data_IF_694475793986
#
_entry.id   IF_694475793986
#
_cell.length_a   1.000
_cell.length_b   1.000
_cell.length_c   1.000
_cell.angle_alpha   90.00
_cell.angle_beta   90.00
_cell.angle_gamma   90.00
#
_symmetry.space_group_name_H-M   'P 1'
#
loop_
_entity.id
_entity.type
_entity.pdbx_description
1 polymer ?
#
# COMPACT_ATOMS: atom_id res chain seq x y z
N UNK A 1 -29.77 -7.65 8.03
CA UNK A 1 -28.80 -8.00 6.71
C UNK A 1 -28.92 -6.24 6.85
N UNK A 2 -28.33 -5.28 6.36
CA UNK A 2 -28.50 -4.23 6.24
C UNK A 2 -29.12 -3.89 4.95
N UNK A 3 -30.14 -2.93 4.44
CA UNK A 3 -31.04 -2.88 3.33
C UNK A 3 -30.09 -1.69 2.61
N UNK A 4 -29.69 -1.78 1.40
CA UNK A 4 -28.75 -0.73 0.71
C UNK A 4 -29.73 0.01 -0.40
N UNK A 5 -29.86 1.26 -0.16
CA UNK A 5 -30.45 2.17 -0.90
C UNK A 5 -29.57 2.53 -2.17
N UNK A 6 -28.80 1.38 -2.93
CA UNK A 6 -28.13 1.52 -4.03
C UNK A 6 -29.77 0.65 -5.15
N UNK A 7 -28.92 2.03 -6.20
CA UNK A 7 -30.10 0.85 -7.31
C UNK A 7 -28.80 0.12 -8.23
N UNK A 8 -29.18 -0.63 -8.52
CA UNK A 8 -28.54 -1.82 -9.94
C UNK A 8 -29.75 -1.78 -11.02
N UNK A 9 -28.78 -1.28 -11.90
CA UNK A 9 -29.26 -1.35 -13.25
C UNK A 9 -29.01 -2.39 -14.09
N UNK A 10 -27.72 -3.35 -14.03
CA UNK A 10 -26.85 -4.19 -14.58
C UNK A 10 -26.95 -5.81 -13.41
N UNK A 11 -27.05 -7.08 -14.35
CA UNK A 11 -26.66 -8.10 -13.48
C UNK A 11 -25.45 -8.39 -12.62
N UNK A 12 -24.47 -7.20 -13.21
CA UNK A 12 -23.22 -7.24 -12.19
C UNK A 12 -23.33 -6.06 -11.30
N UNK A 13 -23.70 -5.66 -11.35
CA UNK A 13 -24.34 -4.13 -10.09
C UNK A 13 -25.20 -5.43 -8.69
N UNK A 14 -25.76 -6.16 -9.44
CA UNK A 14 -26.81 -6.96 -8.34
C UNK A 14 -25.83 -7.75 -7.58
N UNK A 15 -25.21 -8.58 -8.28
CA UNK A 15 -24.57 -9.44 -7.61
C UNK A 15 -23.26 -8.42 -6.34
N UNK A 16 -22.68 -7.44 -7.04
CA UNK A 16 -22.40 -6.38 -6.33
C UNK A 16 -22.76 -5.87 -5.11
N UNK A 17 -24.37 -5.40 -5.02
CA UNK A 17 -25.02 -5.14 -4.58
C UNK A 17 -25.75 -6.16 -3.43
N UNK A 18 -26.06 -7.40 -3.99
CA UNK A 18 -25.76 -8.24 -2.64
C UNK A 18 -24.80 -8.79 -1.93
N UNK A 19 -23.56 -8.54 -2.66
CA UNK A 19 -22.33 -9.04 -2.04
C UNK A 19 -22.13 -8.05 -0.41
N UNK A 20 -22.59 -6.83 -0.73
CA UNK A 20 -22.92 -5.87 -0.39
C UNK A 20 -23.46 -5.76 1.02
N UNK A 21 -24.58 -6.35 0.55
CA UNK A 21 -25.84 -6.47 1.66
C UNK A 21 -25.29 -7.40 2.86
N UNK A 22 -25.13 -8.47 2.19
CA UNK A 22 -24.44 -9.43 3.02
C UNK A 22 -23.27 -8.70 3.37
N UNK A 23 -21.57 -8.07 3.19
CA UNK A 23 -20.77 -8.09 4.09
C UNK A 23 -20.42 -6.91 4.49
N UNK A 24 -21.06 -5.96 3.99
CA UNK A 24 -21.09 -4.34 5.24
C UNK A 24 -21.71 -4.45 6.22
N UNK A 25 -20.73 -3.68 6.89
CA UNK A 25 -21.14 -3.01 8.33
C UNK A 25 -21.95 -2.21 8.45
N UNK A 26 -22.65 -2.11 9.69
CA UNK A 26 -23.76 -1.11 10.04
C UNK A 26 -23.50 0.59 9.63
N UNK A 27 -22.13 0.41 10.04
CA UNK A 27 -21.64 1.87 9.60
C UNK A 27 -21.37 2.41 8.22
N UNK A 28 -20.78 0.87 7.43
CA UNK A 28 -20.75 1.29 5.68
C UNK A 28 -21.92 1.13 5.12
N UNK A 29 -23.10 0.64 5.59
CA UNK A 29 -24.38 1.12 5.50
C UNK A 29 -25.02 2.31 4.94
N UNK A 30 -24.67 2.92 6.32
CA UNK A 30 -25.24 4.27 7.02
C UNK A 30 -24.43 5.04 5.95
N UNK A 31 -23.32 4.81 5.90
CA UNK A 31 -22.44 6.13 4.71
C UNK A 31 -23.45 5.65 3.52
N UNK A 32 -23.02 4.20 2.96
CA UNK A 32 -24.03 4.54 1.32
C UNK A 32 -25.14 4.61 1.30
N UNK A 33 -26.25 4.95 2.73
CA UNK A 33 -27.33 5.31 2.71
C UNK A 33 -27.90 6.69 2.73
N UNK A 34 -27.13 7.30 3.42
CA UNK A 34 -27.15 8.65 3.78
C UNK A 34 -26.47 9.46 3.45
N UNK A 35 -25.00 8.73 2.50
CA UNK A 35 -23.38 10.01 2.35
C UNK A 35 -23.04 10.15 3.31
N UNK A 36 -21.63 10.68 3.38
CA UNK A 36 -20.56 11.51 4.12
C UNK A 36 -20.77 12.72 4.12
N UNK A 37 -21.01 13.84 4.97
CA UNK A 37 -20.74 15.05 4.92
C UNK A 37 -19.31 15.17 4.97
N UNK A 38 -18.93 16.28 3.89
CA UNK A 38 -17.68 16.55 3.87
C UNK A 38 -17.43 18.08 3.74
N UNK A 39 -16.16 18.91 3.50
CA UNK A 39 -16.15 20.13 3.38
C UNK A 39 -15.78 20.69 1.77
N UNK A 40 -16.45 21.45 1.12
CA UNK A 40 -15.83 21.93 -0.03
C UNK A 40 -16.20 23.51 -0.31
N UNK A 41 -15.03 24.19 -0.78
CA UNK A 41 -15.23 25.50 -0.29
C UNK A 41 -15.78 26.01 0.34
N UNK A 42 -15.79 25.57 1.46
CA UNK A 42 -16.01 26.58 2.85
C UNK A 42 -17.35 25.99 3.26
N UNK A 43 -18.26 25.05 2.34
CA UNK A 43 -19.32 24.16 2.49
C UNK A 43 -19.71 23.06 2.84
N UNK A 44 -20.31 22.63 3.79
CA UNK A 44 -21.08 21.69 3.88
C UNK A 44 -21.91 21.02 3.06
N UNK A 45 -21.23 20.00 2.15
CA UNK A 45 -21.53 18.84 1.08
C UNK A 45 -21.76 17.61 1.30
N UNK A 46 -22.58 17.14 0.88
CA UNK A 46 -22.63 15.52 1.36
C UNK A 46 -22.62 14.45 -0.23
N UNK A 47 -21.33 13.64 0.14
CA UNK A 47 -20.92 13.29 -1.12
C UNK A 47 -22.00 11.82 -0.67
N UNK A 48 -22.51 11.52 -1.97
CA UNK A 48 -23.45 10.03 -2.04
C UNK A 48 -22.73 9.69 -3.44
N UNK A 49 -22.03 8.20 -3.32
CA UNK A 49 -21.69 7.68 -4.17
C UNK A 49 -22.88 6.13 -4.50
N UNK A 50 -22.65 6.19 -5.85
CA UNK A 50 -23.57 4.95 -6.68
C UNK A 50 -23.19 4.25 -7.28
N UNK A 51 -23.79 3.24 -8.00
CA UNK A 51 -23.45 1.86 -8.86
C UNK A 51 -22.37 2.74 -9.47
N UNK A 52 -22.95 3.52 -10.37
CA UNK A 52 -22.79 3.43 -11.62
C UNK A 52 -21.07 4.19 -12.15
N UNK A 53 -21.08 5.51 -10.46
CA UNK A 53 -19.29 5.48 -10.00
C UNK A 53 -18.94 4.67 -9.53
N UNK A 54 -19.53 3.13 -8.83
CA UNK A 54 -18.45 2.51 -8.43
C UNK A 54 -17.91 1.67 -9.88
N UNK A 55 -19.30 1.15 -11.04
CA UNK A 55 -18.44 0.33 -11.90
C UNK A 55 -17.44 1.09 -12.86
N UNK A 56 -17.34 2.31 -12.64
CA UNK A 56 -16.18 3.42 -13.10
C UNK A 56 -15.02 3.40 -12.74
N UNK A 57 -15.28 3.56 -11.36
CA UNK A 57 -13.63 2.98 -10.46
C UNK A 57 -13.56 1.92 -10.77
N UNK A 58 -14.44 1.15 -10.83
CA UNK A 58 -13.92 -0.69 -11.05
C UNK A 58 -13.42 -0.97 -12.39
N UNK A 59 -13.24 -0.15 -13.86
CA UNK A 59 -13.03 -0.04 -14.75
C UNK A 59 -11.61 0.41 -14.60
N UNK A 60 -11.41 1.70 -13.89
CA UNK A 60 -10.12 2.31 -14.11
C UNK A 60 -9.33 1.35 -13.24
N UNK A 61 -9.29 0.68 -11.85
CA UNK A 61 -9.11 -0.16 -11.42
C UNK A 61 -8.47 -1.33 -11.85
N UNK A 62 -9.20 -1.85 -12.52
CA UNK A 62 -9.18 -3.22 -13.74
C UNK A 62 -7.90 -2.74 -14.90
N UNK A 63 -8.65 -1.59 -15.17
CA UNK A 63 -7.23 -0.86 -16.18
C UNK A 63 -5.73 -0.92 -15.57
N UNK A 64 -5.80 -0.31 -14.58
CA UNK A 64 -4.64 -0.68 -13.71
C UNK A 64 -3.50 -1.61 -13.61
N UNK A 65 -4.93 -2.61 -13.36
CA UNK A 65 -3.81 -4.34 -13.07
C UNK A 65 -3.56 -4.89 -14.42
N UNK A 66 -4.41 -4.78 -15.05
CA UNK A 66 -4.10 -4.72 -16.86
C UNK A 66 -2.78 -4.66 -16.86
N UNK A 67 -2.31 -3.54 -17.16
CA UNK A 67 -1.46 -2.57 -17.61
C UNK A 67 0.49 -2.99 -16.63
N UNK A 68 -0.15 -3.64 -15.43
CA UNK A 68 0.96 -4.55 -15.04
C UNK A 68 0.79 -5.66 -15.16
N UNK A 69 0.12 -6.33 -15.86
CA UNK A 69 0.40 -8.15 -16.02
C UNK A 69 0.87 -7.98 -17.92
N UNK A 70 2.37 -8.95 -17.54
CA UNK A 70 2.53 -8.81 -18.91
C UNK A 70 1.52 -10.25 -20.09
N UNK A 71 1.14 -10.72 -19.11
CA UNK A 71 0.49 -12.28 -19.82
C UNK A 71 -0.83 -12.04 -20.05
N UNK A 72 -1.90 -11.78 -18.80
CA UNK A 72 -2.95 -12.10 -18.80
C UNK A 72 -3.82 -10.87 -18.18
N UNK A 73 -5.18 -10.99 -18.58
CA UNK A 73 -5.88 -9.75 -17.83
C UNK A 73 -7.21 -10.49 -17.70
N UNK A 74 -7.17 -10.71 -16.24
CA UNK A 74 -8.48 -11.39 -15.66
C UNK A 74 -8.84 -10.60 -14.13
N UNK A 75 -9.96 -10.44 -14.08
CA UNK A 75 -10.28 -9.50 -12.82
C UNK A 75 -11.40 -10.58 -11.70
N UNK A 76 -11.03 -11.43 -10.99
CA UNK A 76 -12.02 -12.27 -10.07
C UNK A 76 -13.26 -11.70 -9.44
N UNK A 77 -14.44 -12.30 -9.00
CA UNK A 77 -14.91 -11.63 -8.26
C UNK A 77 -14.68 -11.24 -7.40
N UNK A 78 -14.43 -11.71 -5.76
CA UNK A 78 -13.75 -11.25 -5.09
C UNK A 78 -12.75 -10.25 -4.91
N UNK A 79 -11.83 -10.02 -6.02
CA UNK A 79 -11.34 -8.75 -6.20
C UNK A 79 -12.18 -7.57 -6.56
N UNK A 80 -13.54 -7.59 -7.08
CA UNK A 80 -14.24 -6.61 -7.36
C UNK A 80 -15.12 -6.19 -6.33
N UNK A 81 -15.40 -7.56 -5.54
CA UNK A 81 -16.08 -7.02 -4.50
C UNK A 81 -15.13 -6.35 -3.41
N UNK A 82 -13.74 -6.63 -3.05
CA UNK A 82 -13.29 -5.84 -2.47
C UNK A 82 -13.02 -4.28 -2.96
N UNK A 83 -12.98 -3.83 -4.24
CA UNK A 83 -12.94 -2.84 -5.10
C UNK A 83 -14.55 -2.02 -4.82
N UNK A 84 -15.63 -2.73 -4.12
CA UNK A 84 -17.17 -1.96 -3.72
C UNK A 84 -16.40 -1.75 -2.25
N UNK A 85 -16.31 -2.65 -1.71
CA UNK A 85 -16.21 -2.14 0.10
C UNK A 85 -15.21 -0.66 0.02
N UNK A 86 -13.87 -0.64 -0.55
CA UNK A 86 -13.40 0.38 -0.70
C UNK A 86 -13.62 1.53 -0.90
N UNK A 87 -14.46 1.21 -2.20
CA UNK A 87 -15.29 2.19 -3.14
C UNK A 87 -15.64 3.04 -2.57
N UNK A 88 -16.69 2.53 -1.35
CA UNK A 88 -17.82 3.24 -0.68
C UNK A 88 -17.46 2.95 0.75
N UNK A 89 -16.19 2.84 1.04
CA UNK A 89 -15.91 3.03 2.77
C UNK A 89 -14.96 4.40 2.64
N UNK A 90 -13.97 4.29 1.30
CA UNK A 90 -12.65 5.24 1.53
C UNK A 90 -13.21 6.92 1.23
N UNK A 91 -13.00 7.67 2.41
CA UNK A 91 -13.63 9.48 1.64
C UNK A 91 -13.44 10.01 1.05
N UNK A 92 -12.10 9.72 1.02
CA UNK A 92 -10.84 10.18 -0.56
C UNK A 92 -12.28 10.26 -1.63
N UNK A 93 -12.52 9.02 -1.69
CA UNK A 93 -13.68 9.21 -3.06
C UNK A 93 -14.55 10.04 -3.51
N UNK A 94 -15.01 10.75 -3.87
CA UNK A 94 -15.77 11.52 -4.39
C UNK A 94 -16.75 11.12 -5.40
N UNK A 95 -18.25 10.46 -4.98
CA UNK A 95 -19.32 10.52 -6.05
C UNK A 95 -19.68 11.65 -6.12
N UNK A 96 -21.62 11.30 -6.37
CA UNK A 96 -21.78 12.52 -6.65
C UNK A 96 -22.33 13.45 -5.25
N UNK A 97 -21.78 14.76 -5.48
CA UNK A 97 -21.73 16.20 -4.69
C UNK A 97 -23.37 16.68 -4.42
N UNK A 98 -23.78 16.43 -2.96
CA UNK A 98 -25.07 17.17 -2.85
C UNK A 98 -25.35 18.49 -1.82
N UNK A 99 -25.61 19.11 -1.86
CA UNK A 99 -25.87 20.22 -1.08
C UNK A 99 -26.69 19.96 0.05
N UNK A 100 -26.99 21.00 1.39
CA UNK A 100 -27.83 20.38 2.46
C UNK A 100 -29.32 20.16 1.78
N UNK A 101 -30.03 21.08 1.42
CA UNK A 101 -30.91 21.25 0.26
C UNK A 101 -31.18 19.66 -0.55
N UNK A 102 -30.44 19.06 -1.05
CA UNK A 102 -30.47 17.91 -1.48
C UNK A 102 -30.47 18.22 -3.43
N UNK A 103 -30.05 19.46 -3.54
CA UNK A 103 -29.90 20.03 -4.84
C UNK A 103 -28.51 19.26 -5.22
N UNK A 104 -28.07 18.75 -6.61
CA UNK A 104 -26.53 18.82 -6.91
C UNK A 104 -26.08 19.94 -7.04
N UNK A 105 -24.57 19.63 -5.85
CA UNK A 105 -23.28 20.56 -6.07
C UNK A 105 -22.68 20.82 -7.35
N UNK A 106 -22.64 22.11 -7.81
CA UNK A 106 -22.02 22.59 -8.84
C UNK A 106 -20.76 23.43 -8.40
N UNK A 107 -19.98 23.41 -8.00
CA UNK A 107 -18.67 23.93 -7.79
C UNK A 107 -19.02 25.71 -8.42
N UNK A 108 -18.83 26.65 -7.69
CA UNK A 108 -19.23 28.12 -8.42
C UNK A 108 -18.01 28.24 -9.61
N UNK A 109 -18.71 28.41 -10.54
CA UNK A 109 -17.90 28.91 -11.99
C UNK A 109 -16.89 30.30 -11.14
N UNK A 110 -16.00 30.69 -10.86
CA UNK A 110 -15.06 31.83 -10.94
C UNK A 110 -15.50 32.58 -12.58
N UNK A 111 -16.86 33.12 -12.40
CA UNK A 111 -16.27 34.09 -13.79
C UNK A 111 -15.53 35.14 -13.31
N UNK A 112 -14.35 35.05 -13.96
CA UNK A 112 -13.75 35.89 -14.44
C UNK A 112 -14.38 36.90 -14.92
N UNK A 113 -14.91 37.69 -14.03
CA UNK A 113 -15.56 39.02 -14.58
C UNK A 113 -14.30 39.28 -15.45
N UNK A 114 -14.62 39.27 -16.92
CA UNK A 114 -14.05 40.23 -17.83
C UNK A 114 -14.56 41.69 -17.77
N UNK A 115 -13.41 42.41 -17.14
CA UNK A 115 -13.76 43.91 -17.01
C UNK A 115 -14.37 43.97 -18.45
N UNK A 116 -15.42 45.41 -18.38
CA UNK A 116 -15.65 46.00 -19.47
C UNK A 116 -14.72 46.19 -20.41
N UNK A 117 -14.63 45.87 -21.65
CA UNK A 117 -13.38 46.73 -22.48
C UNK A 117 -13.91 48.27 -22.46
N UNK A 118 -12.56 48.89 -22.80
CA UNK A 118 -12.60 50.28 -22.84
C UNK A 118 -13.17 50.28 -23.99
N UNK A 119 -13.70 51.73 -24.29
CA UNK A 119 -15.11 52.13 -25.11
C UNK A 119 -14.09 52.89 -26.03
N UNK A 120 -14.06 52.72 -27.31
CA UNK A 120 -12.89 53.24 -28.28
C UNK A 120 -14.30 54.11 -29.61
N UNK A 121 -13.97 55.34 -29.14
CA UNK A 121 -14.37 56.12 -30.21
C UNK A 121 -14.10 56.39 -31.79
N UNK A 122 -15.10 56.30 -32.66
CA UNK A 122 -14.63 55.70 -34.23
C UNK A 122 -13.68 56.61 -34.84
N UNK A 123 -13.23 56.34 -36.21
CA UNK A 123 -12.63 57.05 -37.32
C UNK A 123 -11.53 56.47 -38.14
N UNK A 124 -11.18 56.00 -39.18
CA UNK A 124 -11.71 55.60 -40.32
C UNK A 124 -10.86 53.95 -41.35
N UNK A 125 -11.24 53.93 -42.17
CA UNK A 125 -10.79 52.58 -43.54
C UNK A 125 -9.92 52.97 -43.58
N UNK A 126 -9.32 51.48 -44.40
CA UNK A 126 -8.42 50.58 -45.42
C UNK A 126 -7.10 50.75 -45.20
N UNK A 127 -7.07 49.43 -45.26
CA UNK A 127 -6.52 48.15 -46.34
C UNK A 127 -5.72 47.27 -45.70
N UNK A 128 -6.18 46.04 -46.54
CA UNK A 128 -5.73 44.83 -46.80
C UNK A 128 -4.41 44.37 -47.40
N UNK A 129 -3.13 44.09 -47.77
CA UNK A 129 -3.19 42.53 -47.44
C UNK A 129 -1.84 42.11 -46.79
N UNK A 130 -1.13 41.20 -46.69
CA UNK A 130 -0.44 39.61 -47.43
C UNK A 130 -0.15 38.60 -46.19
N UNK A 131 -0.29 37.68 -46.36
CA UNK A 131 -0.25 36.18 -45.97
C UNK A 131 0.80 36.00 -45.44
N UNK A 132 1.27 35.92 -43.87
CA UNK A 132 2.53 35.63 -43.04
C UNK A 132 2.80 33.76 -43.04
N UNK A 133 3.69 33.53 -43.73
CA UNK A 133 4.22 31.78 -43.79
C UNK A 133 4.12 31.48 -42.45
N UNK A 134 3.66 29.96 -42.47
CA UNK A 134 3.74 29.21 -42.08
C UNK A 134 5.28 28.49 -41.04
N UNK A 135 4.42 28.40 -40.11
CA UNK A 135 5.91 29.08 -38.67
C UNK A 135 6.65 26.84 -38.91
N UNK A 136 6.28 25.75 -40.40
CA UNK A 136 7.14 25.19 -40.68
C UNK A 136 8.37 25.55 -41.54
N UNK A 137 7.58 26.44 -42.21
CA UNK A 137 8.78 27.45 -43.19
C UNK A 137 10.14 27.79 -42.31
N UNK A 138 10.25 28.26 -41.51
CA UNK A 138 11.08 28.87 -40.50
C UNK A 138 12.33 27.65 -39.77
N UNK A 139 11.60 26.64 -39.55
CA UNK A 139 12.18 25.72 -38.93
C UNK A 139 13.25 24.49 -40.23
N UNK A 140 13.23 25.09 -41.07
CA UNK A 140 14.31 23.89 -42.17
C UNK A 140 14.71 24.95 -42.79
N UNK A 141 14.95 26.34 -42.06
CA UNK A 141 16.32 27.34 -42.65
C UNK A 141 17.48 27.28 -40.86
N UNK A 142 17.04 26.51 -40.26
CA UNK A 142 18.09 26.34 -38.73
C UNK A 142 19.06 24.98 -38.87
N UNK A 143 19.20 24.77 -40.31
CA UNK A 143 20.18 23.57 -40.82
C UNK A 143 21.25 24.18 -41.59
N UNK A 144 21.63 25.31 -41.56
CA UNK A 144 23.27 25.55 -42.23
C UNK A 144 23.87 26.30 -40.83
N UNK A 145 24.85 25.35 -40.31
CA UNK A 145 26.17 26.04 -40.29
C UNK A 145 26.89 28.03 -39.87
N UNK A 146 27.74 28.28 -39.02
CA UNK A 146 28.79 28.46 -38.24
C UNK A 146 29.25 29.13 -37.99
N UNK A 147 29.95 28.89 -36.67
CA UNK A 147 31.19 30.25 -36.29
C UNK A 147 31.34 31.35 -35.71
N UNK A 148 32.19 31.44 -34.69
CA UNK A 148 32.91 32.45 -34.37
C UNK A 148 32.26 33.68 -33.54
N UNK A 149 32.37 34.12 -32.33
CA UNK A 149 34.23 34.29 -31.68
C UNK A 149 33.67 35.00 -30.91
N UNK A 150 34.73 34.73 -29.67
CA UNK A 150 35.16 35.57 -28.85
C UNK A 150 35.21 37.01 -27.87
N UNK A 151 35.20 37.21 -26.49
CA UNK A 151 35.66 38.35 -25.89
C UNK A 151 34.51 39.63 -25.25
N UNK A 152 34.99 39.69 -24.05
CA UNK A 152 35.80 40.27 -23.20
C UNK A 152 35.26 40.34 -21.55
N UNK A 153 36.07 40.15 -21.04
CA UNK A 153 35.53 40.97 -19.54
C UNK A 153 36.47 42.01 -18.98
N UNK A 154 36.28 42.40 -17.75
CA UNK A 154 35.91 42.42 -16.51
C UNK A 154 35.42 43.97 -15.49
N UNK A 155 35.61 43.51 -14.45
CA UNK A 155 35.83 44.47 -12.94
C UNK A 155 34.48 45.27 -12.35
N UNK A 156 33.89 44.50 -10.97
CA UNK A 156 34.61 44.73 -9.96
C UNK A 156 34.11 46.34 -9.10
N UNK A 157 33.35 45.96 -7.85
CA UNK A 157 33.64 45.46 -6.43
C UNK A 157 32.51 46.44 -5.36
N UNK A 158 32.32 45.86 -4.17
CA UNK A 158 32.69 45.96 -2.77
C UNK A 158 31.67 45.36 -2.36
N UNK A 159 31.60 44.53 -1.61
CA UNK A 159 31.84 44.60 0.27
C UNK A 159 30.34 45.35 0.82
N UNK A 160 29.74 44.91 2.11
CA UNK A 160 30.68 44.00 2.97
C UNK A 160 29.50 43.47 4.45
N UNK A 161 29.81 42.75 5.03
CA UNK A 161 29.32 41.95 5.77
C UNK A 161 28.19 42.49 6.99
N UNK A 162 26.73 41.59 7.34
CA UNK A 162 27.14 41.53 8.95
C UNK A 162 26.01 40.27 9.61
N UNK A 163 26.69 39.42 10.55
CA UNK A 163 26.39 38.31 11.18
C UNK A 163 25.36 38.54 12.26
N UNK A 164 24.17 38.04 12.92
CA UNK A 164 23.67 38.09 13.98
C UNK A 164 23.93 36.90 14.68
N UNK A 165 24.50 37.49 16.27
CA UNK A 165 24.55 36.35 17.14
C UNK A 165 23.29 36.09 18.53
N UNK A 166 22.96 34.76 18.74
CA UNK A 166 22.09 34.73 19.73
C UNK A 166 23.09 35.28 21.52
N UNK A 167 22.53 35.67 22.34
CA UNK A 167 22.27 36.04 23.50
C UNK A 167 22.40 34.75 24.76
N UNK A 168 23.42 34.01 25.46
CA UNK A 168 23.50 33.21 26.16
C UNK A 168 23.81 33.71 27.60
N UNK A 169 22.99 33.76 28.96
CA UNK A 169 23.22 34.04 30.15
C UNK A 169 24.02 32.76 31.04
N UNK A 170 24.87 33.12 31.48
CA UNK A 170 25.57 32.35 32.52
C UNK A 170 25.21 33.08 34.02
N UNK A 171 24.84 32.49 34.60
CA UNK A 171 25.04 32.96 36.27
C UNK A 171 25.64 31.82 37.02
N UNK A 172 26.70 32.03 38.01
CA UNK A 172 27.12 30.44 38.19
C UNK A 172 26.96 30.35 39.68
N UNK A 173 27.45 29.33 40.29
CA UNK A 173 27.27 28.78 41.58
C UNK A 173 26.17 28.61 42.37
N UNK A 174 26.22 27.26 42.61
CA UNK A 174 27.28 25.86 43.86
C UNK A 174 26.63 24.95 44.06
N UNK A 175 27.17 24.38 45.06
CA UNK A 175 27.64 22.48 44.58
C UNK A 175 26.49 22.15 46.09
N UNK A 176 26.27 21.09 45.70
CA UNK A 176 26.41 19.91 46.72
C UNK A 176 25.10 19.77 48.02
N UNK A 177 24.35 18.62 48.33
CA UNK A 177 23.52 18.29 49.55
C UNK A 177 24.25 17.32 50.66
N UNK A 178 23.73 16.80 51.53
CA UNK A 178 22.33 16.49 51.75
C UNK A 178 21.64 16.53 53.01
N UNK A 179 20.42 16.32 53.72
CA UNK A 179 19.76 15.39 54.37
C UNK A 179 18.49 15.20 54.45
N UNK A 180 17.35 14.31 54.87
CA UNK A 180 16.14 14.32 55.22
C UNK A 180 16.64 13.29 57.09
N UNK A 181 15.77 12.66 57.86
CA UNK A 181 14.41 13.18 57.40
C UNK A 181 13.66 13.50 58.67
N UNK A 182 12.37 13.38 58.80
CA UNK A 182 11.13 13.09 59.99
C UNK A 182 10.14 13.98 59.77
N UNK A 183 8.88 13.40 60.22
CA UNK A 183 8.07 11.89 60.21
C UNK A 183 6.52 12.21 60.08
N UNK A 184 5.56 11.23 59.13
CA UNK A 184 4.21 11.39 58.86
C UNK A 184 2.96 11.89 58.92
N UNK A 185 1.91 11.17 58.93
CA UNK A 185 1.38 10.01 59.15
C UNK A 185 0.47 9.06 57.73
N UNK A 186 0.93 8.28 58.24
CA UNK A 186 0.39 6.92 58.01
C UNK A 186 -1.09 6.93 57.13
N UNK A 187 -1.42 6.38 56.04
CA UNK A 187 -2.50 5.98 55.25
C UNK A 187 -2.29 4.58 54.73
N UNK A 188 -3.05 3.84 55.26
CA UNK A 188 -3.09 2.12 55.29
C UNK A 188 -2.66 1.93 54.18
N UNK A 189 -1.62 0.61 54.21
CA UNK A 189 -1.74 -0.29 53.15
C UNK A 189 -2.45 -1.02 53.20
N UNK A 190 -3.27 -1.58 52.12
CA UNK A 190 -4.21 -2.42 51.54
C UNK A 190 -3.34 -3.22 51.77
N UNK A 191 -3.14 -4.70 52.47
CA UNK A 191 -2.80 -5.83 51.74
C UNK A 191 -2.19 -6.28 50.39
N UNK A 192 -0.86 -6.87 50.35
CA UNK A 192 -0.36 -7.55 49.23
C UNK A 192 -1.41 -8.02 48.14
N UNK A 193 -2.22 -7.53 47.39
CA UNK A 193 -2.48 -8.59 46.35
C UNK A 193 -1.50 -9.01 45.45
N UNK A 194 -2.05 -10.84 45.19
CA UNK A 194 -0.42 -10.91 44.24
C UNK A 194 -0.47 -10.47 42.83
N UNK A 195 1.08 -10.42 42.64
CA UNK A 195 1.35 -9.44 42.18
C UNK A 195 0.49 -10.63 40.33
N UNK A 196 -0.68 -9.32 40.03
CA UNK A 196 -0.86 -10.11 38.67
C UNK A 196 0.53 -9.66 37.66
N UNK A 197 1.12 -11.01 37.18
CA UNK A 197 2.39 -10.97 36.56
C UNK A 197 1.37 -10.36 35.10
N UNK A 198 2.34 -9.20 34.00
CA UNK A 198 1.47 -8.63 33.13
C UNK A 198 1.34 -9.70 32.34
N UNK A 199 -0.02 -9.82 32.08
CA UNK A 199 -0.64 -11.04 30.67
C UNK A 199 -0.58 -10.49 29.94
N UNK A 200 0.38 -10.77 29.02
CA UNK A 200 0.89 -10.69 27.77
C UNK A 200 -0.92 -10.50 27.00
N UNK A 201 -0.76 -10.00 26.01
CA UNK A 201 -1.82 -9.49 25.01
C UNK A 201 -2.53 -11.08 24.32
N UNK A 202 -3.40 -11.71 23.97
CA UNK A 202 -4.17 -12.93 23.78
C UNK A 202 -2.88 -13.21 22.12
N UNK A 203 -2.84 -12.06 21.36
CA UNK A 203 -2.59 -11.98 20.20
C UNK A 203 -1.16 -11.99 20.27
N UNK A 204 -0.30 -11.51 21.32
CA UNK A 204 1.48 -11.97 21.46
C UNK A 204 1.51 -13.33 22.19
N UNK A 205 0.23 -13.85 23.04
CA UNK A 205 0.82 -15.59 23.48
C UNK A 205 0.64 -16.32 22.26
N UNK A 206 -0.03 -16.04 21.38
CA UNK A 206 -0.36 -16.82 19.83
C UNK A 206 0.73 -16.70 19.00
N UNK A 207 1.08 -15.50 18.92
CA UNK A 207 2.40 -15.28 18.28
C UNK A 207 3.47 -15.72 18.48
N UNK A 208 3.79 -16.33 20.12
CA UNK A 208 5.32 -16.70 20.71
C UNK A 208 4.43 -18.44 20.56
N UNK A 209 3.25 -18.40 20.71
CA UNK A 209 3.20 -20.08 20.38
C UNK A 209 3.40 -20.75 19.09
N UNK A 210 3.36 -19.80 17.63
CA UNK A 210 4.02 -20.20 16.38
C UNK A 210 5.08 -20.09 16.20
N UNK A 211 5.65 -19.09 17.10
CA UNK A 211 7.63 -18.60 17.12
C UNK A 211 8.13 -20.00 17.81
N UNK A 212 7.27 -20.54 18.62
CA UNK A 212 7.74 -22.14 19.41
C UNK A 212 7.87 -23.05 18.51
N UNK A 213 7.29 -23.02 17.17
CA UNK A 213 6.48 -24.75 16.32
C UNK A 213 7.22 -24.22 14.75
N UNK A 214 7.59 -22.69 15.16
CA UNK A 214 8.63 -22.37 13.67
C UNK A 214 10.10 -21.66 13.98
N UNK A 215 10.83 -22.29 15.26
CA UNK A 215 12.10 -20.97 15.67
C UNK A 215 13.53 -21.27 14.53
N UNK A 216 13.30 -21.40 13.51
CA UNK A 216 13.94 -21.43 12.08
C UNK A 216 13.17 -20.13 10.96
N UNK A 217 12.00 -19.76 11.03
CA UNK A 217 11.16 -19.33 10.35
C UNK A 217 10.88 -18.09 10.87
N UNK A 218 10.77 -16.70 10.39
CA UNK A 218 9.99 -15.49 10.98
C UNK A 218 8.79 -15.85 10.55
N UNK A 219 7.87 -15.38 11.53
CA UNK A 219 6.71 -15.29 11.91
C UNK A 219 6.13 -13.83 11.10
N UNK A 220 5.16 -13.71 10.02
CA UNK A 220 4.56 -13.01 9.22
C UNK A 220 2.78 -12.93 9.71
N UNK A 221 2.48 -12.34 10.56
CA UNK A 221 1.16 -12.12 11.33
C UNK A 221 0.15 -11.14 10.77
N UNK A 222 -0.55 -11.54 9.63
CA UNK A 222 -1.64 -10.84 9.54
C UNK A 222 -2.33 -10.11 10.50
N UNK A 223 -2.84 -8.68 10.79
CA UNK A 223 -3.20 -7.71 11.55
C UNK A 223 -4.05 -6.96 10.20
N UNK A 224 -5.59 -6.88 10.59
CA UNK A 224 -6.27 -6.49 9.32
C UNK A 224 -5.24 -6.11 7.77
N UNK A 225 -5.16 -4.95 7.50
CA UNK A 225 -4.70 -4.70 6.14
C UNK A 225 -3.14 -4.90 6.44
N UNK A 226 -2.70 -5.32 7.39
CA UNK A 226 -1.19 -5.47 7.62
C UNK A 226 -0.37 -6.71 7.74
N UNK A 227 0.84 -7.04 7.14
CA UNK A 227 1.65 -8.04 7.88
C UNK A 227 2.47 -7.30 8.86
N UNK A 228 2.86 -7.88 10.10
CA UNK A 228 3.24 -7.33 11.06
C UNK A 228 4.50 -8.58 11.71
N UNK A 229 5.40 -8.22 11.68
CA UNK A 229 7.12 -9.27 12.09
C UNK A 229 7.04 -8.26 13.81
N UNK A 230 7.43 -9.22 14.79
CA UNK A 230 7.31 -8.79 16.33
C UNK A 230 8.99 -9.18 16.43
N UNK A 231 9.42 -8.31 17.62
CA UNK A 231 10.69 -8.99 18.40
C UNK A 231 11.84 -8.60 17.27
N UNK A 232 13.07 -9.87 17.83
CA UNK A 232 13.81 -9.44 17.46
C UNK A 232 14.32 -9.89 16.04
N UNK A 233 13.31 -11.01 15.18
CA UNK A 233 12.80 -10.48 13.62
C UNK A 233 12.39 -9.68 13.35
N UNK A 234 12.01 -8.37 13.93
CA UNK A 234 11.42 -7.17 13.49
C UNK A 234 12.51 -6.01 13.03
N UNK A 235 13.43 -6.20 14.32
CA UNK A 235 14.92 -5.46 14.38
C UNK A 235 15.88 -5.50 13.10
N UNK A 236 15.89 -7.53 12.94
CA UNK A 236 16.46 -7.45 11.73
C UNK A 236 16.22 -7.05 10.89
N UNK A 237 14.55 -7.41 10.16
CA UNK A 237 14.43 -7.25 8.85
C UNK A 237 14.13 -5.97 9.41
N UNK A 238 13.73 -4.83 9.90
CA UNK A 238 13.79 -3.28 9.85
C UNK A 238 15.24 -2.80 8.83
N UNK A 239 15.85 -3.36 9.89
CA UNK A 239 17.23 -2.80 9.06
C UNK A 239 17.88 -3.73 7.49
N UNK A 240 17.49 -4.48 7.44
CA UNK A 240 17.98 -5.32 5.73
C UNK A 240 17.11 -5.05 4.76
N UNK A 241 15.43 -4.45 5.33
CA UNK A 241 14.71 -4.24 4.13
C UNK A 241 14.61 -2.62 4.27
N UNK A 242 15.56 -1.60 5.21
CA UNK A 242 15.43 -0.05 5.36
C UNK A 242 13.78 0.03 5.67
N UNK A 243 13.10 -0.88 6.23
CA UNK A 243 11.45 -0.83 7.11
C UNK A 243 11.62 -0.02 8.31
N UNK A 244 10.35 1.00 8.89
CA UNK A 244 10.31 1.74 9.79
C UNK A 244 10.55 0.78 10.97
N UNK A 245 11.06 0.54 12.04
CA UNK A 245 11.10 0.08 13.66
C UNK A 245 10.13 1.21 13.93
N UNK A 246 8.95 0.07 14.54
CA UNK A 246 7.94 0.86 15.74
C UNK A 246 8.37 0.01 16.98
N UNK A 247 7.17 0.22 17.86
CA UNK A 247 6.79 -0.30 18.64
C UNK A 247 5.52 -1.05 19.36
N UNK A 248 5.23 -2.18 19.35
CA UNK A 248 3.38 -2.77 19.77
C UNK A 248 3.52 -2.93 21.12
N UNK A 249 2.19 -2.19 21.28
CA UNK A 249 1.76 -2.69 23.05
C UNK A 249 0.68 -3.86 23.50
N UNK A 250 1.63 -4.66 23.90
CA UNK A 250 1.75 -6.44 24.09
C UNK A 250 0.70 -6.46 25.14
N UNK A 251 0.50 -5.62 25.99
CA UNK A 251 0.50 -5.79 27.40
C UNK A 251 1.44 -5.72 28.30
N UNK A 252 2.92 -5.63 27.98
CA UNK A 252 3.46 -6.30 28.98
C UNK A 252 4.66 -4.56 29.03
N UNK A 253 5.46 -4.59 29.99
CA UNK A 253 6.13 -3.42 30.43
C UNK A 253 6.95 -2.73 30.10
N UNK A 254 7.13 -3.46 28.87
CA UNK A 254 7.94 -2.39 27.35
C UNK A 254 7.38 -2.71 26.36
N UNK A 255 7.17 -2.44 25.15
CA UNK A 255 6.85 -1.98 23.66
C UNK A 255 7.61 -2.86 23.13
N UNK A 256 6.87 -4.15 22.56
CA UNK A 256 7.50 -4.99 21.46
C UNK A 256 8.43 -4.36 19.95
N UNK A 257 9.18 -4.75 19.84
CA UNK A 257 9.76 -3.97 18.66
C UNK A 257 8.55 -4.61 17.21
N UNK A 258 8.45 -3.74 16.31
CA UNK A 258 7.39 -4.37 15.19
C UNK A 258 8.04 -3.47 13.88
N UNK A 259 8.19 -4.19 12.91
CA UNK A 259 7.99 -3.91 11.31
C UNK A 259 6.56 -4.24 10.70
N UNK A 260 5.91 -3.78 9.73
CA UNK A 260 4.84 -4.00 9.27
C UNK A 260 4.93 -3.39 7.69
N UNK A 261 4.47 -4.00 6.42
CA UNK A 261 3.83 -3.91 5.37
C UNK A 261 2.44 -4.11 4.93
N UNK A 262 2.12 -3.23 4.25
CA UNK A 262 0.86 -3.33 3.26
C UNK A 262 0.72 -4.69 2.87
N UNK A 263 -1.26 -5.30 2.67
CA UNK A 263 -0.77 -6.61 2.52
C UNK A 263 -0.99 -7.00 0.72
N UNK A 264 -1.42 -5.48 0.31
CA UNK A 264 -1.71 -5.63 -0.93
C UNK A 264 -0.61 -5.23 -1.66
N UNK A 265 0.50 -5.45 -0.74
CA UNK A 265 2.06 -5.05 -1.63
C UNK A 265 2.99 -6.42 -0.95
N UNK A 266 2.23 -7.27 -0.40
CA UNK A 266 3.45 -7.81 0.27
C UNK A 266 4.06 -8.91 -0.43
N UNK A 267 3.74 -9.13 -1.48
CA UNK A 267 4.39 -9.60 -2.55
C UNK A 267 6.33 -9.15 -2.19
N UNK A 268 5.89 -8.11 -3.03
CA UNK A 268 7.30 -7.55 -2.71
C UNK A 268 8.38 -7.21 -1.61
N UNK A 269 7.77 -7.33 -0.48
CA UNK A 269 8.27 -7.56 0.68
C UNK A 269 8.73 -9.11 1.28
N UNK A 270 7.68 -10.23 0.94
CA UNK A 270 7.95 -11.49 1.46
C UNK A 270 9.23 -11.85 0.29
N UNK A 271 9.00 -11.26 -1.03
CA UNK A 271 10.12 -12.02 -2.45
C UNK A 271 11.87 -11.82 -1.46
N UNK A 272 11.74 -10.21 -1.23
CA UNK A 272 13.00 -9.90 -0.73
C UNK A 272 13.54 -10.52 0.22
N UNK A 273 12.49 -11.14 1.12
CA UNK A 273 12.70 -12.09 2.66
C UNK A 273 13.23 -13.23 2.24
N UNK A 274 12.72 -14.08 0.95
CA UNK A 274 12.88 -15.13 0.45
C UNK A 274 14.52 -15.01 -0.04
N UNK A 275 14.31 -14.04 -1.21
CA UNK A 275 16.04 -13.75 -2.01
C UNK A 275 17.48 -13.68 -0.45
N UNK A 276 17.38 -12.88 0.58
CA UNK A 276 17.87 -13.28 1.89
C UNK A 276 18.23 -14.51 2.16
N UNK A 277 17.54 -15.31 1.88
CA UNK A 277 16.85 -16.35 2.55
C UNK A 277 16.39 -16.73 4.30
N UNK A 278 15.79 -15.93 4.10
CA UNK A 278 14.39 -15.77 5.30
C UNK A 278 13.67 -17.11 5.01
N UNK A 279 13.41 -17.76 6.04
CA UNK A 279 12.32 -19.30 6.00
C UNK A 279 10.90 -18.28 6.74
N UNK A 280 10.12 -18.17 5.95
CA UNK A 280 8.71 -17.20 6.87
C UNK A 280 8.04 -18.13 6.51
N UNK A 281 6.99 -17.92 8.09
CA UNK A 281 5.85 -18.59 7.89
C UNK A 281 4.64 -17.58 8.58
N UNK A 282 4.02 -17.46 7.24
CA UNK A 282 2.74 -16.20 6.82
C UNK A 282 1.57 -17.06 7.89
N UNK A 283 1.00 -16.07 8.92
CA UNK A 283 -0.37 -15.94 9.66
C UNK A 283 -1.43 -15.83 8.97
N UNK A 284 -2.23 -16.38 8.23
CA UNK A 284 -3.79 -15.55 8.19
C UNK A 284 -4.84 -15.10 8.98
N UNK A 285 -5.98 -14.50 8.12
CA UNK A 285 -7.00 -14.73 9.90
C UNK A 285 -7.26 -15.54 10.33
N UNK A 286 -7.48 -17.05 9.54
CA UNK A 286 -8.13 -18.41 9.56
C UNK A 286 -6.97 -18.72 10.72
N UNK A 287 -5.88 -18.57 11.32
CA UNK A 287 -4.79 -19.18 11.82
C UNK A 287 -4.36 -20.10 11.20
N UNK A 288 -4.56 -20.11 9.92
CA UNK A 288 -3.74 -21.01 8.74
C UNK A 288 -2.35 -20.15 9.00
N UNK A 289 -1.39 -21.10 8.64
CA UNK A 289 -0.27 -20.94 8.62
C UNK A 289 0.34 -21.23 6.89
N UNK A 290 1.14 -20.47 6.38
CA UNK A 290 1.52 -21.15 4.94
C UNK A 290 3.32 -20.78 5.37
N UNK A 291 3.92 -21.74 4.92
CA UNK A 291 5.61 -21.81 4.80
C UNK A 291 5.53 -21.54 3.48
N UNK A 292 6.65 -20.70 3.56
CA UNK A 292 7.50 -20.08 2.37
C UNK A 292 8.88 -20.34 2.64
N UNK A 293 9.77 -20.69 1.58
CA UNK A 293 11.08 -21.03 1.97
C UNK A 293 12.24 -20.09 0.52
N UNK A 294 12.79 -20.35 0.41
CA UNK A 294 13.66 -19.86 -0.33
C UNK A 294 14.48 -21.09 -1.04
N UNK A 295 13.70 -20.31 -2.67
CA UNK A 295 13.86 -21.37 -3.66
C UNK A 295 15.58 -21.69 -3.91
N UNK A 296 16.31 -22.70 -2.85
CA UNK A 296 17.71 -23.12 -3.36
C UNK A 296 17.78 -23.69 -4.55
N UNK A 297 18.42 -23.50 -5.75
CA UNK A 297 18.60 -24.81 -6.90
C UNK A 297 19.74 -25.84 -6.34
N UNK A 298 19.84 -26.87 -5.64
CA UNK A 298 20.14 -27.96 -5.07
C UNK A 298 21.11 -28.37 -6.57
N UNK A 299 22.22 -28.53 -6.86
CA UNK A 299 22.96 -29.30 -8.07
C UNK A 299 22.73 -30.55 -7.88
N UNK A 300 22.15 -31.62 -8.54
CA UNK A 300 21.82 -32.94 -8.39
C UNK A 300 22.48 -33.64 -8.67
N UNK A 301 23.91 -33.84 -9.47
CA UNK A 301 25.24 -34.16 -9.91
C UNK A 301 25.85 -33.84 -8.08
N UNK A 302 26.16 -32.65 -7.83
CA UNK A 302 27.57 -32.52 -6.61
C UNK A 302 26.71 -32.28 -5.11
N UNK A 303 25.11 -32.15 -5.20
CA UNK A 303 24.58 -31.97 -3.70
C UNK A 303 24.86 -30.49 -3.15
N UNK A 304 25.54 -29.59 -3.78
CA UNK A 304 26.08 -28.45 -3.84
C UNK A 304 25.07 -27.44 -3.78
N UNK A 305 25.05 -26.48 -3.10
CA UNK A 305 24.04 -25.33 -2.72
C UNK A 305 24.17 -24.39 -3.95
N UNK A 306 23.86 -24.54 -5.32
CA UNK A 306 23.90 -23.02 -5.83
C UNK A 306 23.90 -21.76 -5.67
N UNK A 307 24.90 -20.74 -5.93
CA UNK A 307 24.29 -19.87 -5.11
C UNK A 307 23.45 -18.74 -5.43
N UNK A 308 22.73 -17.66 -5.11
CA UNK A 308 21.60 -17.03 -5.77
C UNK A 308 21.72 -16.78 -7.13
N UNK A 309 21.19 -16.52 -8.43
CA UNK A 309 21.50 -16.35 -9.39
C UNK A 309 20.94 -14.67 -9.21
N UNK A 310 22.35 -13.81 -8.96
CA UNK A 310 22.23 -12.48 -9.01
C UNK A 310 21.32 -12.12 -10.80
N UNK A 311 20.54 -11.04 -10.73
CA UNK A 311 19.38 -10.84 -11.67
C UNK A 311 20.52 -9.76 -12.88
N UNK A 312 22.01 -10.31 -12.57
CA UNK A 312 23.05 -9.14 -13.86
C UNK A 312 23.23 -10.14 -14.60
N UNK A 313 23.09 -11.63 -14.75
CA UNK A 313 24.08 -12.05 -16.01
C UNK A 313 23.66 -12.40 -17.04
N UNK A 314 24.02 -11.71 -17.91
CA UNK A 314 23.12 -12.01 -19.79
C UNK A 314 22.63 -13.40 -19.47
N UNK A 315 21.98 -13.71 -19.99
CA UNK A 315 21.14 -14.90 -20.30
C UNK A 315 21.99 -15.63 -21.54
N UNK A 316 22.43 -16.86 -21.27
CA UNK A 316 22.57 -18.00 -21.51
C UNK A 316 21.71 -18.60 -22.31
N UNK A 317 20.73 -18.62 -23.19
CA UNK A 317 20.27 -19.28 -24.01
C UNK A 317 20.25 -20.77 -23.87
N UNK A 318 19.89 -21.81 -22.71
CA UNK A 318 19.96 -23.54 -22.65
C UNK A 318 18.35 -23.38 -23.06
N UNK A 319 17.52 -23.69 -23.64
CA UNK A 319 15.81 -24.13 -24.11
C UNK A 319 15.91 -25.38 -23.27
N UNK A 320 15.48 -25.81 -22.66
CA UNK A 320 14.92 -27.01 -21.92
C UNK A 320 13.80 -27.71 -22.67
N UNK A 321 14.46 -29.00 -23.04
CA UNK A 321 13.45 -30.07 -23.66
C UNK A 321 12.15 -30.38 -23.43
N UNK A 322 11.15 -30.54 -24.19
CA UNK A 322 9.56 -30.06 -24.23
C UNK A 322 9.16 -31.93 -23.71
N UNK A 323 10.16 -32.38 -23.43
CA UNK A 323 9.19 -33.94 -23.04
C UNK A 323 8.75 -34.26 -21.29
N UNK A 324 9.54 -33.49 -20.65
CA UNK A 324 9.71 -33.53 -19.45
C UNK A 324 8.07 -32.71 -18.62
N UNK A 325 7.56 -31.66 -18.89
CA UNK A 325 6.64 -30.51 -18.76
C UNK A 325 5.26 -31.56 -19.37
N UNK A 326 5.22 -32.52 -20.16
CA UNK A 326 4.31 -32.82 -21.14
C UNK A 326 3.66 -34.12 -19.76
N UNK A 327 4.62 -34.55 -19.32
CA UNK A 327 4.14 -35.49 -18.10
C UNK A 327 3.91 -35.29 -16.88
N UNK A 328 4.33 -33.57 -16.46
CA UNK A 328 4.05 -33.53 -15.15
C UNK A 328 2.68 -32.65 -15.23
N UNK A 329 2.42 -32.01 -16.62
CA UNK A 329 0.80 -30.96 -16.65
C UNK A 329 0.09 -32.55 -17.17
N UNK A 330 0.14 -33.58 -17.32
CA UNK A 330 -1.07 -34.91 -17.84
C UNK A 330 -0.83 -35.29 -15.78
N UNK A 331 0.27 -35.57 -14.73
CA UNK A 331 -0.37 -35.50 -13.30
C UNK A 331 -0.81 -34.49 -12.89
N UNK A 332 -0.80 -33.08 -13.01
CA UNK A 332 -1.96 -32.28 -12.79
C UNK A 332 -3.48 -32.36 -12.62
N UNK A 333 -3.73 -33.50 -14.10
CA UNK A 333 -4.91 -33.04 -14.81
C UNK A 333 -5.64 -34.11 -13.40
N UNK A 334 -5.33 -34.98 -12.13
CA UNK A 334 -6.28 -35.39 -11.39
C UNK A 334 -6.76 -34.82 -10.11
N UNK A 335 -7.63 -34.50 -9.88
CA UNK A 335 -8.21 -34.18 -8.62
C UNK A 335 -7.86 -34.60 -7.66
N UNK A 336 -7.32 -34.33 -6.18
CA UNK A 336 -6.97 -34.68 -5.00
C UNK A 336 -8.05 -35.98 -4.78
N UNK A 337 -9.16 -35.83 -4.61
CA UNK A 337 -10.27 -36.44 -4.18
C UNK A 337 -11.01 -37.65 -4.82
N UNK A 338 -10.67 -37.81 -6.30
CA UNK A 338 -10.17 -39.04 -7.18
C UNK A 338 -9.28 -39.94 -6.55
N UNK A 339 -7.84 -39.41 -6.84
CA UNK A 339 -6.72 -40.00 -6.38
C UNK A 339 -7.07 -40.67 -4.84
N UNK A 340 -7.53 -39.98 -4.28
CA UNK A 340 -7.78 -40.87 -2.57
C UNK A 340 -8.82 -42.30 -2.75
N UNK A 341 -10.14 -41.75 -3.76
CA UNK A 341 -11.13 -42.52 -4.03
C UNK A 341 -10.16 -43.80 -4.91
N UNK A 342 -9.48 -43.51 -5.53
CA UNK A 342 -8.64 -44.59 -6.51
C UNK A 342 -7.67 -45.56 -5.42
N UNK A 343 -6.80 -44.72 -4.42
CA UNK A 343 -6.29 -45.61 -3.46
C UNK A 343 -7.23 -46.09 -2.56
N UNK A 344 -8.30 -45.98 -2.05
CA UNK A 344 -8.95 -46.99 -2.04
C UNK A 344 -9.47 -48.07 -2.19
N UNK A 345 -9.78 -47.77 -4.16
CA UNK A 345 -10.57 -49.20 -4.54
C UNK A 345 -8.97 -49.93 -4.98
N UNK A 346 -7.65 -49.70 -5.28
CA UNK A 346 -6.95 -50.28 -5.82
C UNK A 346 -5.91 -50.88 -4.43
N UNK A 347 -5.95 -50.61 -3.54
CA UNK A 347 -5.24 -50.74 -2.28
C UNK A 347 -4.72 -52.01 -2.58
N UNK A 348 -2.99 -52.14 -2.61
CA UNK A 348 -1.87 -53.67 -2.50
C UNK A 348 -2.06 -54.20 -2.74
N UNK A 349 -2.33 -53.88 -4.40
CA UNK A 349 -1.81 -55.10 -5.29
C UNK A 349 -1.02 -54.04 -6.25
N UNK A 350 -0.20 -53.61 -6.06
CA UNK A 350 1.53 -53.13 -7.14
C UNK A 350 2.43 -53.24 -6.38
N UNK A 351 2.61 -54.63 -6.05
CA UNK A 351 3.91 -55.01 -5.97
C UNK A 351 4.91 -55.71 -7.70
N UNK A 352 5.94 -55.05 -8.00
CA UNK A 352 6.03 -54.65 -9.55
C UNK A 352 7.94 -55.30 -8.84
N UNK A 353 7.87 -56.13 -9.76
CA UNK A 353 9.50 -57.17 -9.36
C UNK A 353 10.26 -56.08 -10.26
#
# INVERSE_FOLDING_TARGET
MPILNLKANTPAQQLVKEHLEKSASATLADKINHGVKIQKDGKTVINKKDMDGFMRFAFEQAKKQANKSKDNAFVEDPVVYGWAIHYFEEESIEGTLYNEDGTVYKPAQTSVTRSPAPIVSPIPSEKKPKPQMSLFELMEQQNEISETDTEDEPDETDDEDEDEPLPETEETLSEAPPEAPAPLPEKEIPAPTPAVQPQSSPLYQRYMKIQAQYPDAVIVWRHGDFYEILGESAVKIAEELALTLTGRDCGLESRVPMVGFPVHSSDVYISKLLEKGYKLAIVEKSDEIRIQQPNVKIDEETGELLPPVSADAPASEDEPDDELQTEMDAMKAFEPVTLAKLYEILGDELDLQ
#
